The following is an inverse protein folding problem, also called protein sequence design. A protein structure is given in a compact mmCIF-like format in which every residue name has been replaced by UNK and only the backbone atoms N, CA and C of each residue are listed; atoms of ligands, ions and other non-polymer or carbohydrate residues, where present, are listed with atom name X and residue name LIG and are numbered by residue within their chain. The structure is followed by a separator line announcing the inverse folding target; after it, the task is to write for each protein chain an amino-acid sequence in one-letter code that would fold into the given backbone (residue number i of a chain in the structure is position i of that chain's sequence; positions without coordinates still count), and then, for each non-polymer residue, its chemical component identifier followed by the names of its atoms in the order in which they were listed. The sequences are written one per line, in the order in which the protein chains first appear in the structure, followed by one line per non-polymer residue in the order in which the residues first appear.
data_IF_430749294539
#
_entry.id   IF_430749294539
#
_cell.length_a   1.000
_cell.length_b   1.000
_cell.length_c   1.000
_cell.angle_alpha   90.00
_cell.angle_beta   90.00
_cell.angle_gamma   90.00
#
_symmetry.space_group_name_H-M   'P 1'
#
loop_
_entity.id
_entity.type
_entity.pdbx_description
1 polymer ?
#
# COMPACT_ATOMS: atom_id res chain seq x y z
N UNK A 1 8.12 13.75 0.87
CA UNK A 1 8.84 12.22 -0.58
C UNK A 1 8.23 13.79 -1.72
N UNK A 2 9.33 13.63 -2.96
CA UNK A 2 9.12 14.35 -4.28
C UNK A 2 8.38 12.71 -4.96
N UNK A 3 7.40 12.75 -5.63
CA UNK A 3 6.18 12.15 -6.78
C UNK A 3 7.63 12.04 -8.05
N UNK A 4 8.19 11.23 -8.70
CA UNK A 4 8.51 11.19 -10.14
C UNK A 4 8.24 11.83 -10.69
N UNK A 5 9.02 12.72 -11.61
CA UNK A 5 8.45 13.37 -13.03
C UNK A 5 7.79 12.49 -14.04
N UNK A 6 8.31 11.32 -13.99
CA UNK A 6 7.27 10.16 -14.88
C UNK A 6 5.91 9.71 -14.30
N UNK A 7 4.49 10.04 -14.71
CA UNK A 7 3.31 9.66 -14.34
C UNK A 7 3.47 8.20 -15.11
N UNK A 8 3.14 7.71 -13.63
CA UNK A 8 2.74 5.62 -13.19
C UNK A 8 1.88 5.65 -13.85
N UNK A 9 0.64 6.34 -13.98
CA UNK A 9 -0.61 5.67 -14.35
C UNK A 9 -0.19 5.65 -15.88
N UNK A 10 0.41 5.57 -16.84
CA UNK A 10 0.82 5.41 -17.84
C UNK A 10 0.86 3.84 -17.85
N UNK A 11 0.76 3.05 -17.33
CA UNK A 11 1.38 1.74 -17.02
C UNK A 11 0.28 0.96 -15.84
N UNK A 12 0.63 -0.20 -16.31
CA UNK A 12 -0.87 -1.03 -14.94
C UNK A 12 -0.29 -0.94 -13.63
N UNK A 13 -0.86 -0.72 -12.96
CA UNK A 13 -0.66 -0.42 -11.05
C UNK A 13 0.31 -2.11 -10.71
N UNK A 14 1.14 -1.97 -10.21
CA UNK A 14 2.17 -2.89 -9.37
C UNK A 14 1.79 -3.78 -8.99
N UNK A 15 0.82 -3.31 -7.95
CA UNK A 15 -0.43 -4.10 -7.09
C UNK A 15 -1.24 -4.31 -7.19
N UNK A 16 -2.19 -5.66 -6.99
CA UNK A 16 -3.62 -6.31 -7.03
C UNK A 16 -4.21 -5.99 -5.76
N UNK A 17 -5.28 -6.18 -5.71
CA UNK A 17 -6.38 -6.55 -4.89
C UNK A 17 -5.77 -7.64 -4.07
N UNK A 18 -5.60 -7.85 -2.58
CA UNK A 18 -5.40 -8.87 -1.80
C UNK A 18 -4.43 -9.23 -2.10
N UNK A 19 -3.29 -8.52 -2.89
CA UNK A 19 -1.87 -8.51 -2.83
C UNK A 19 -1.22 -8.16 -1.26
N UNK A 20 -0.48 -9.15 -0.65
CA UNK A 20 0.45 -9.09 0.42
C UNK A 20 1.52 -8.34 0.58
N UNK A 21 1.50 -7.11 0.76
CA UNK A 21 2.50 -5.79 1.06
C UNK A 21 3.36 -5.81 2.30
N UNK A 22 4.91 -5.24 2.53
CA UNK A 22 5.54 -5.15 3.12
C UNK A 22 5.83 -3.59 2.97
N UNK A 23 5.36 -2.92 4.07
CA UNK A 23 6.15 -0.93 4.27
C UNK A 23 7.86 -0.89 4.32
N UNK A 24 8.22 -0.41 3.46
CA UNK A 24 9.92 -0.49 3.19
C UNK A 24 10.01 1.14 3.80
N UNK A 25 9.57 2.11 4.48
CA UNK A 25 9.74 2.78 4.84
C UNK A 25 8.67 3.64 5.65
N UNK A 26 8.92 3.73 6.71
CA UNK A 26 7.90 4.93 8.03
C UNK A 26 7.32 5.95 7.30
N UNK A 27 5.78 5.37 6.94
CA UNK A 27 4.65 6.42 6.36
C UNK A 27 4.32 7.07 7.37
N UNK A 28 4.22 8.26 7.48
CA UNK A 28 3.42 9.71 7.79
C UNK A 28 2.34 10.41 7.07
N UNK A 29 1.53 10.57 8.21
CA UNK A 29 0.67 11.75 7.64
C UNK A 29 0.96 12.65 6.96
N UNK A 30 0.30 12.81 6.01
CA UNK A 30 0.93 14.15 5.04
C UNK A 30 -0.93 15.10 4.82
N UNK A 31 -1.72 15.09 5.63
CA UNK A 31 -2.59 15.49 6.15
C UNK A 31 -3.78 14.95 5.52
N UNK A 32 -4.06 13.91 4.95
CA UNK A 32 -4.96 12.93 4.19
C UNK A 32 -6.28 12.24 5.35
N UNK A 33 -4.61 11.81 6.19
CA UNK A 33 -5.26 10.49 6.27
C UNK A 33 -6.49 11.59 7.65
N UNK A 34 -7.34 10.84 8.34
CA UNK A 34 -8.51 11.11 9.03
C UNK A 34 -8.22 11.11 10.83
N UNK A 35 -8.29 11.59 11.50
CA UNK A 35 -8.29 11.86 12.99
C UNK A 35 -6.48 11.73 13.64
N UNK A 36 -5.49 11.88 12.46
CA UNK A 36 -3.99 12.38 12.94
C UNK A 36 -3.91 13.53 12.73
N UNK A 37 -2.85 13.78 13.61
CA UNK A 37 -1.84 15.22 12.86
C UNK A 37 -1.11 15.26 11.54
N UNK A 38 -0.98 15.92 10.78
CA UNK A 38 0.12 16.06 10.31
C UNK A 38 1.53 15.25 10.53
N UNK A 39 2.11 14.65 9.92
CA UNK A 39 3.59 13.79 10.67
C UNK A 39 3.83 12.94 11.66
N UNK A 40 2.21 12.49 11.65
CA UNK A 40 2.06 11.50 12.74
C UNK A 40 2.55 10.29 11.93
N UNK A 41 3.33 8.96 12.81
CA UNK A 41 3.27 7.91 12.17
C UNK A 41 2.11 6.91 12.06
N UNK A 42 1.84 6.66 10.82
CA UNK A 42 0.52 5.55 10.38
C UNK A 42 0.86 4.24 10.11
N UNK A 43 2.26 3.99 9.85
CA UNK A 43 2.74 2.56 9.37
C UNK A 43 4.44 2.82 9.80
N UNK A 44 5.09 1.30 10.23
CA UNK A 44 6.11 1.42 10.50
C UNK A 44 7.09 0.34 9.49
N UNK A 45 8.41 0.69 9.28
CA UNK A 45 9.19 -0.12 8.42
C UNK A 45 8.95 -1.69 8.46
N UNK A 46 8.87 -2.57 8.17
CA UNK A 46 8.55 -4.22 8.03
C UNK A 46 7.31 -4.32 8.90
N UNK A 47 6.08 -3.61 8.42
CA UNK A 47 4.42 -3.60 8.62
C UNK A 47 4.15 -4.45 7.00
N UNK A 48 3.15 -5.58 7.65
CA UNK A 48 2.78 -6.20 6.47
C UNK A 48 1.31 -5.73 7.15
N UNK A 49 0.70 -5.53 5.56
CA UNK A 49 -0.70 -5.12 5.18
C UNK A 49 -1.09 -6.01 4.12
N UNK A 50 -2.35 -5.91 3.75
CA UNK A 50 -2.79 -6.37 2.49
C UNK A 50 -3.92 -4.81 1.64
N UNK A 51 -3.24 -4.96 0.04
CA UNK A 51 -3.57 -4.03 -0.35
C UNK A 51 -5.80 -4.59 -0.41
N UNK A 52 -6.10 -3.63 0.02
CA UNK A 52 -7.58 -3.50 0.07
C UNK A 52 -8.38 -2.67 -1.10
N UNK A 53 -7.92 -1.83 -2.12
CA UNK A 53 -8.24 -0.79 -2.93
C UNK A 53 -6.86 -0.58 -3.57
N UNK A 54 -7.01 0.18 -4.97
CA UNK A 54 -6.19 1.11 -5.82
C UNK A 54 -6.55 2.18 -6.28
N UNK A 55 -6.37 3.41 -5.77
CA UNK A 55 -6.53 4.35 -6.31
C UNK A 55 -5.56 5.24 -7.31
N UNK A 56 -5.98 6.57 -7.56
CA UNK A 56 -4.89 7.21 -7.76
C UNK A 56 -4.78 8.40 -7.11
N UNK A 57 -3.33 9.06 -7.12
CA UNK A 57 -2.78 10.45 -6.64
C UNK A 57 -2.57 11.31 -7.64
N UNK A 58 -3.09 12.86 -7.09
CA UNK A 58 -2.88 13.93 -8.23
C UNK A 58 -3.04 13.86 -9.73
N UNK A 59 -3.82 12.32 -10.32
CA UNK A 59 -3.66 12.07 -11.76
C UNK A 59 -2.25 11.64 -12.36
N UNK A 60 -1.33 11.26 -10.92
CA UNK A 60 -0.11 11.43 -11.15
C UNK A 60 0.57 10.00 -10.91
N UNK A 61 0.21 9.33 -9.70
CA UNK A 61 0.55 8.03 -9.12
C UNK A 61 -0.56 7.17 -8.66
N UNK A 62 -0.41 5.81 -8.26
CA UNK A 62 -1.14 4.96 -8.03
C UNK A 62 -0.82 5.48 -6.47
N UNK A 63 -2.29 5.22 -5.70
CA UNK A 63 -1.79 4.99 -4.18
C UNK A 63 -2.59 3.81 -3.86
N UNK A 64 -1.78 3.12 -2.73
CA UNK A 64 -2.88 1.97 -2.78
C UNK A 64 -3.36 1.63 -1.29
N UNK A 65 -4.70 1.55 -1.06
CA UNK A 65 -5.43 1.67 0.32
C UNK A 65 -4.79 -0.15 0.84
N UNK A 66 -3.75 0.13 1.70
CA UNK A 66 -3.43 -1.20 2.73
C UNK A 66 -3.79 -1.02 4.21
N UNK A 67 -4.57 -2.35 3.87
CA UNK A 67 -4.99 -2.51 5.75
C UNK A 67 -4.05 -3.37 6.46
N UNK A 68 -3.68 -2.57 7.45
CA UNK A 68 -2.69 -3.48 8.20
C UNK A 68 -3.55 -3.68 9.63
N UNK A 69 -2.95 -4.94 9.78
CA UNK A 69 -4.38 -5.55 10.61
C UNK A 69 -3.65 -5.76 12.21
N UNK A 70 -2.62 -5.12 12.33
CA UNK A 70 -2.02 -5.05 13.81
C UNK A 70 -2.43 -3.94 14.29
N UNK A 71 -2.29 -2.46 13.56
CA UNK A 71 -2.67 -1.29 13.98
C UNK A 71 -4.35 -0.94 13.54
N UNK A 72 -4.99 -2.10 13.00
CA UNK A 72 -6.49 -1.77 12.09
C UNK A 72 -6.78 -0.90 11.74
N UNK A 73 -6.11 -0.13 10.37
CA UNK A 73 -5.69 0.98 10.28
C UNK A 73 -5.45 0.65 8.66
N UNK A 74 -6.52 1.58 7.59
CA UNK A 74 -6.49 1.69 6.32
C UNK A 74 -5.48 2.83 5.88
N UNK A 75 -4.28 2.49 5.32
CA UNK A 75 -3.13 4.02 4.79
C UNK A 75 -3.21 3.24 3.87
N UNK A 76 -3.29 4.84 2.93
CA UNK A 76 -2.82 5.02 1.36
C UNK A 76 -1.44 4.97 1.76
N UNK A 77 -0.70 4.29 0.58
CA UNK A 77 0.73 3.81 0.58
C UNK A 77 0.89 4.05 -1.28
N UNK A 78 2.55 4.92 -1.23
CA UNK A 78 2.65 5.18 -2.80
C UNK A 78 3.24 3.72 -2.98
N UNK A 79 3.51 2.96 -4.86
CA UNK A 79 3.95 1.95 -5.28
C UNK A 79 5.45 2.39 -4.49
N UNK A 80 6.62 3.21 -4.51
CA UNK A 80 7.73 2.82 -4.05
C UNK A 80 7.55 3.09 -2.70
N UNK A 81 6.82 3.03 -1.69
CA UNK A 81 7.01 2.56 0.02
C UNK A 81 6.49 1.26 0.55
N UNK A 82 6.71 0.43 -0.73
CA UNK A 82 5.94 -0.86 -0.64
C UNK A 82 6.47 -1.71 -1.57
N UNK A 83 7.02 -2.94 -0.90
CA UNK A 83 7.51 -4.30 -1.45
C UNK A 83 5.90 -5.35 -1.36
N UNK A 84 6.23 -6.52 -2.67
CA UNK A 84 5.68 -7.73 -2.13
C UNK A 84 6.21 -8.57 -1.27
N UNK A 85 5.24 -8.74 -0.40
CA UNK A 85 5.44 -9.55 0.89
C UNK A 85 5.24 -11.44 0.36
N UNK A 86 6.06 -12.18 0.90
CA UNK A 86 5.82 -13.17 0.24
C UNK A 86 3.90 -13.74 0.53
N UNK A 87 4.41 -14.59 -0.88
CA UNK A 87 3.12 -15.25 -0.83
C UNK A 87 2.75 -16.25 0.10
N UNK A 88 1.72 -16.01 1.14
CA UNK A 88 1.29 -17.47 2.02
C UNK A 88 0.84 -18.45 0.96
N UNK A 89 1.48 -19.77 1.02
CA UNK A 89 0.77 -20.80 0.49
C UNK A 89 -0.80 -21.08 0.68
N UNK A 90 -1.28 -21.62 -0.09
CA UNK A 90 -3.06 -21.54 0.06
C UNK A 90 -2.94 -22.82 0.85
N UNK A 91 -4.21 -22.42 1.66
CA UNK A 91 -4.25 -23.35 2.40
C UNK A 91 -4.64 -24.52 1.97
N UNK A 92 -5.45 -24.93 0.78
CA UNK A 92 -6.42 -25.45 0.37
C UNK A 92 -5.53 -25.47 -1.58
N UNK A 93 -5.10 -26.60 -2.23
CA UNK A 93 -4.60 -26.43 -3.69
C UNK A 93 -6.02 -26.00 -3.97
N UNK A 94 -5.67 -24.83 -5.17
CA UNK A 94 -6.74 -24.89 -6.02
C UNK A 94 -6.19 -25.95 -6.84
N UNK A 95 -7.75 -26.86 -6.93
CA UNK A 95 -8.19 -28.19 -7.85
C UNK A 95 -8.52 -27.07 -9.02
N UNK A 96 -7.91 -27.71 -10.41
CA UNK A 96 -8.42 -27.15 -11.47
C UNK A 96 -8.97 -28.27 -12.35
N UNK A 97 -9.93 -27.78 -12.18
CA UNK A 97 -11.72 -28.10 -12.92
C UNK A 97 -11.67 -28.17 -14.44
#
# INVERSE_FOLDING_TARGET
MKLPDTIELDSPPVFDLGDRVRVLKVIRNDGTFPGKNIGDKLAEAGDIGYVIGVGTYLQRAYIYSVHFLESNQVVGCLSIELERAEERAPLIAQAEW
#
